data_IF_079421649324
#
_entry.id   IF_079421649324
#
_cell.length_a   1.000
_cell.length_b   1.000
_cell.length_c   1.000
_cell.angle_alpha   90.00
_cell.angle_beta   90.00
_cell.angle_gamma   90.00
#
_symmetry.space_group_name_H-M   'P 1'
#
loop_
_entity.id
_entity.type
_entity.pdbx_description
1 polymer ?
#
# COMPACT_ATOMS: atom_id res chain seq x y z
N UNK A 1 -18.92 26.28 -12.83
CA UNK A 1 -18.60 25.94 -10.95
C UNK A 1 -17.42 25.11 -11.19
N UNK A 2 -15.80 25.00 -10.86
CA UNK A 2 -15.18 25.30 -10.24
C UNK A 2 -15.05 23.98 -9.78
N UNK A 3 -13.81 23.11 -9.97
CA UNK A 3 -13.19 23.37 -10.54
C UNK A 3 -11.75 22.72 -10.66
N UNK A 4 -10.96 22.48 -11.66
CA UNK A 4 -9.63 21.16 -11.80
C UNK A 4 -9.07 21.12 -9.92
N UNK A 5 -9.53 20.35 -9.52
CA UNK A 5 -8.57 19.58 -8.44
C UNK A 5 -7.73 18.58 -9.11
N UNK A 6 -6.36 19.62 -10.45
CA UNK A 6 -5.57 19.16 -10.63
C UNK A 6 -4.75 19.57 -9.18
N UNK A 7 -4.96 18.57 -8.18
CA UNK A 7 -4.11 18.66 -7.38
C UNK A 7 -2.87 17.89 -7.58
N UNK A 8 -1.66 18.70 -8.11
CA UNK A 8 -0.38 18.55 -8.21
C UNK A 8 -0.22 17.23 -8.22
N UNK A 9 0.29 16.69 -9.39
CA UNK A 9 0.82 15.03 -10.01
C UNK A 9 2.30 15.62 -9.04
N UNK A 10 2.35 15.70 -7.87
CA UNK A 10 3.50 15.25 -7.43
C UNK A 10 3.23 13.63 -6.72
N UNK A 11 3.78 12.91 -7.75
CA UNK A 11 3.60 11.72 -7.80
C UNK A 11 3.76 11.15 -6.42
N UNK A 12 2.64 10.58 -5.73
CA UNK A 12 2.99 10.59 -4.10
C UNK A 12 3.31 9.32 -3.72
N UNK A 13 4.65 9.53 -3.04
CA UNK A 13 5.55 8.82 -2.50
C UNK A 13 4.54 7.47 -1.56
N UNK A 14 4.58 6.31 -2.10
CA UNK A 14 3.87 5.20 -0.93
C UNK A 14 4.57 5.18 0.75
N UNK A 15 5.48 5.65 0.74
CA UNK A 15 5.75 5.87 2.26
C UNK A 15 4.75 7.34 2.55
N UNK A 16 4.52 8.50 1.65
CA UNK A 16 3.70 9.82 2.53
C UNK A 16 2.52 8.77 2.54
N UNK A 17 2.08 8.45 1.98
CA UNK A 17 0.05 7.84 1.92
C UNK A 17 0.26 6.97 2.99
N UNK A 18 1.43 5.82 3.53
CA UNK A 18 1.21 5.10 4.73
C UNK A 18 1.62 6.16 5.76
N UNK A 19 2.14 7.01 5.77
CA UNK A 19 2.55 7.98 7.43
C UNK A 19 1.18 8.51 7.37
N UNK A 20 0.15 9.20 6.50
CA UNK A 20 -0.67 9.40 6.31
C UNK A 20 -2.25 8.54 6.48
N UNK A 21 -1.65 7.33 6.24
CA UNK A 21 -3.10 6.49 6.60
C UNK A 21 -2.74 6.24 8.36
N UNK A 22 -1.69 6.29 8.73
CA UNK A 22 -1.21 5.62 10.00
C UNK A 22 -2.08 6.93 11.40
N UNK A 23 -1.77 8.32 10.93
CA UNK A 23 -2.07 9.08 11.42
C UNK A 23 -3.41 9.46 11.37
N UNK A 24 -4.20 9.39 10.40
CA UNK A 24 -5.77 8.89 10.14
C UNK A 24 -6.43 7.81 11.23
N UNK A 25 -5.39 6.67 11.13
CA UNK A 25 -5.89 5.69 12.48
C UNK A 25 -5.94 6.11 13.78
N UNK A 26 -4.87 6.63 14.25
CA UNK A 26 -4.50 6.88 15.22
C UNK A 26 -5.26 8.39 15.87
N UNK A 27 -5.60 9.23 14.90
CA UNK A 27 -6.83 10.61 15.38
C UNK A 27 -8.52 10.09 14.75
N UNK A 28 -8.66 9.02 14.14
CA UNK A 28 -10.31 8.11 14.45
C UNK A 28 -10.25 7.17 15.66
N UNK A 29 -9.04 7.14 16.19
CA UNK A 29 -9.05 6.41 17.38
C UNK A 29 -9.19 7.32 18.63
N UNK A 30 -8.61 8.33 18.80
CA UNK A 30 -8.40 9.65 19.80
C UNK A 30 -10.11 9.96 19.88
N UNK A 31 -10.32 10.64 18.43
CA UNK A 31 -11.95 11.34 18.32
C UNK A 31 -13.31 10.27 18.75
N UNK A 32 -13.08 8.58 18.36
CA UNK A 32 -14.10 7.97 18.75
C UNK A 32 -13.58 7.11 19.29
N UNK A 33 -13.23 6.88 20.33
CA UNK A 33 -13.14 5.94 21.50
C UNK A 33 -14.23 4.89 21.42
N UNK A 34 -15.41 5.54 21.86
CA UNK A 34 -16.36 4.58 22.02
C UNK A 34 -16.84 3.71 20.63
N UNK A 35 -16.53 4.19 19.36
CA UNK A 35 -16.83 3.68 18.37
C UNK A 35 -15.84 2.58 17.81
N UNK A 36 -14.57 2.84 18.46
CA UNK A 36 -13.27 1.61 17.90
C UNK A 36 -12.48 0.86 19.23
N UNK A 37 -13.64 1.07 20.01
CA UNK A 37 -13.23 0.23 21.35
C UNK A 37 -13.10 -1.43 21.35
N UNK A 38 -12.16 -2.16 21.71
CA UNK A 38 -11.24 -3.31 21.33
C UNK A 38 -11.99 -4.70 21.19
N UNK A 39 -13.40 -4.42 21.23
CA UNK A 39 -14.26 -6.00 21.08
C UNK A 39 -15.27 -5.48 20.45
N UNK A 40 -15.70 -4.48 19.89
CA UNK A 40 -17.51 -4.36 19.03
C UNK A 40 -17.63 -4.23 17.90
N UNK A 41 -16.46 -3.94 16.88
CA UNK A 41 -16.45 -2.96 15.60
C UNK A 41 -15.37 -3.65 14.88
N UNK A 42 -14.64 -2.74 14.94
CA UNK A 42 -13.41 -2.90 14.13
C UNK A 42 -11.97 -2.50 14.35
N UNK A 43 -11.18 -3.62 14.29
CA UNK A 43 -9.51 -3.13 15.42
C UNK A 43 -8.83 -2.50 14.41
N UNK A 44 -9.21 -1.18 14.62
CA UNK A 44 -7.70 -0.42 14.61
C UNK A 44 -6.50 -0.30 14.54
N UNK A 45 -6.14 -0.95 16.29
CA UNK A 45 -4.53 -1.35 16.47
C UNK A 45 -4.14 -2.42 15.65
N UNK A 46 -5.20 -3.48 15.04
CA UNK A 46 -4.58 -4.30 14.11
C UNK A 46 -4.01 -3.75 12.69
N UNK A 47 -4.82 -3.15 12.10
CA UNK A 47 -4.75 -2.44 10.80
C UNK A 47 -3.47 -1.66 11.64
N UNK A 48 -3.11 -0.77 12.04
CA UNK A 48 -2.39 -0.33 12.36
C UNK A 48 -0.88 -0.68 12.59
N UNK A 49 -0.89 -2.20 13.71
CA UNK A 49 0.60 -3.02 13.46
C UNK A 49 0.23 -3.44 12.34
N UNK A 50 -0.39 -3.43 10.99
CA UNK A 50 -0.11 -4.51 10.15
C UNK A 50 0.85 -3.38 8.99
N UNK A 51 0.21 -1.93 8.75
CA UNK A 51 1.18 -0.81 8.27
C UNK A 51 2.28 -0.69 8.82
N UNK A 52 2.26 -0.67 9.62
CA UNK A 52 3.96 -0.58 10.54
C UNK A 52 4.95 -1.48 10.40
N UNK A 53 4.45 -2.63 10.63
CA UNK A 53 5.11 -4.20 10.22
C UNK A 53 5.69 -4.25 8.35
N UNK A 54 4.70 -3.28 7.51
CA UNK A 54 5.23 -3.66 5.99
C UNK A 54 5.49 -2.25 5.69
N UNK A 55 5.76 -1.16 6.25
CA UNK A 55 6.16 0.07 5.91
C UNK A 55 7.32 -0.40 5.38
N UNK A 56 8.31 -0.70 6.21
CA UNK A 56 9.84 -0.63 5.47
C UNK A 56 9.85 -1.89 4.49
N UNK A 57 9.05 -2.73 3.87
CA UNK A 57 9.08 -3.75 2.91
C UNK A 57 8.50 -2.73 1.69
N UNK A 58 7.45 -1.86 1.41
CA UNK A 58 6.62 -1.46 0.96
C UNK A 58 7.94 -0.32 0.48
N UNK A 59 8.29 0.56 1.05
CA UNK A 59 9.25 1.46 0.80
C UNK A 59 10.43 0.63 0.50
N UNK A 60 11.35 -0.02 0.47
CA UNK A 60 12.42 -1.25 -0.43
C UNK A 60 11.58 -1.00 -1.53
N UNK A 61 10.32 -1.83 -1.90
CA UNK A 61 9.85 -2.35 -3.26
C UNK A 61 9.78 -0.75 -3.73
N UNK A 62 9.51 0.61 -3.21
CA UNK A 62 9.34 1.84 -4.02
C UNK A 62 11.35 2.12 -4.30
N UNK A 63 11.79 2.27 -3.69
CA UNK A 63 13.10 2.39 -3.66
C UNK A 63 13.59 1.66 -5.07
N UNK A 64 13.72 -0.22 -4.79
CA UNK A 64 13.96 -0.51 -6.05
C UNK A 64 13.53 -0.85 -7.10
N UNK A 65 11.90 -0.06 -7.42
CA UNK A 65 11.55 -0.19 -8.50
C UNK A 65 11.89 1.29 -9.62
N UNK A 66 12.52 2.16 -8.61
CA UNK A 66 13.11 3.84 -8.85
C UNK A 66 14.45 3.30 -9.54
N UNK A 67 15.24 2.45 -8.42
CA UNK A 67 16.19 2.08 -9.50
C UNK A 67 16.73 1.31 -10.54
N UNK A 68 15.62 0.59 -10.31
CA UNK A 68 15.15 -0.03 -11.87
C UNK A 68 14.77 0.42 -12.83
N UNK A 69 14.04 1.91 -12.97
CA UNK A 69 13.36 2.42 -13.59
C UNK A 69 12.04 1.55 -13.75
N UNK A 70 11.41 0.94 -13.43
CA UNK A 70 10.16 0.00 -13.14
C UNK A 70 8.72 1.16 -12.91
N UNK A 71 7.37 0.35 -13.52
CA UNK A 71 6.66 1.33 -13.49
C UNK A 71 5.82 1.46 -12.06
N UNK A 72 5.39 2.68 -11.71
CA UNK A 72 4.85 2.66 -9.75
C UNK A 72 4.08 2.14 -10.08
N UNK A 73 2.63 1.59 -11.52
CA UNK A 73 1.15 1.33 -11.04
C UNK A 73 1.04 0.11 -9.87
N UNK A 74 1.67 -0.76 -9.67
CA UNK A 74 1.41 -1.37 -8.46
C UNK A 74 1.27 -0.60 -7.20
N UNK A 75 2.49 0.19 -7.12
CA UNK A 75 2.62 0.73 -5.69
C UNK A 75 1.83 2.36 -5.96
N UNK A 76 1.14 2.44 -7.01
CA UNK A 76 -0.26 4.15 -7.21
C UNK A 76 -1.43 3.36 -7.13
N UNK A 77 -1.77 2.04 -6.87
CA UNK A 77 -3.00 1.24 -6.76
C UNK A 77 -3.07 0.90 -5.16
N UNK A 78 -1.77 0.79 -4.77
CA UNK A 78 -1.75 0.99 -2.81
C UNK A 78 -1.77 2.08 -2.32
N UNK A 79 -1.65 3.04 -3.16
CA UNK A 79 -1.28 4.77 -2.40
C UNK A 79 -2.69 4.84 -2.70
N UNK A 80 -3.42 4.54 -3.29
CA UNK A 80 -4.84 4.96 -3.77
C UNK A 80 -5.82 4.74 -2.37
N UNK A 81 -5.24 3.49 -2.50
CA UNK A 81 -6.46 2.57 -1.35
C UNK A 81 -6.25 3.23 0.06
N UNK A 82 -5.08 3.20 0.58
CA UNK A 82 -4.66 4.08 1.75
C UNK A 82 -5.59 5.57 1.87
N UNK A 83 -5.38 6.07 0.48
CA UNK A 83 -6.06 7.38 0.40
C UNK A 83 -7.75 7.07 0.50
N UNK A 84 -8.14 6.43 0.07
CA UNK A 84 -9.44 5.54 0.19
C UNK A 84 -9.75 5.45 1.48
N UNK A 85 -9.06 4.62 1.90
CA UNK A 85 -8.84 4.69 3.97
C UNK A 85 -8.82 5.76 4.79
N UNK A 86 -7.98 6.51 4.31
CA UNK A 86 -8.01 8.20 5.06
C UNK A 86 -9.07 8.82 4.48
N UNK A 87 -9.56 8.80 3.52
CA UNK A 87 -10.91 9.49 3.31
C UNK A 87 -11.96 8.92 4.23
N UNK A 88 -11.93 7.56 4.28
CA UNK A 88 -13.30 6.40 4.96
C UNK A 88 -12.92 7.38 6.57
N UNK A 89 -12.23 6.82 7.05
CA UNK A 89 -11.66 7.28 8.71
C UNK A 89 -12.36 8.55 9.14
N UNK A 90 -11.46 9.87 8.41
CA UNK A 90 -12.12 11.50 8.34
C UNK A 90 -13.37 11.02 8.54
N UNK A 91 -14.18 10.88 7.77
CA UNK A 91 -15.51 10.79 7.30
C UNK A 91 -16.31 10.07 8.60
N UNK A 92 -15.89 9.39 9.08
CA UNK A 92 -16.38 8.13 10.46
C UNK A 92 -16.36 9.51 11.45
N UNK A 93 -15.60 10.51 11.54
CA UNK A 93 -15.19 11.45 12.62
C UNK A 93 -16.64 12.36 12.98
N UNK A 94 -17.34 12.59 11.76
CA UNK A 94 -18.32 13.92 12.10
C UNK A 94 -19.62 12.61 11.91
N UNK A 95 -20.09 11.73 12.32
CA UNK A 95 -21.03 10.71 11.99
C UNK A 95 -22.50 10.74 12.96
N UNK A 96 -23.28 10.99 12.44
CA UNK A 96 -24.77 10.75 13.48
C UNK A 96 -24.35 9.34 14.17
N UNK A 97 -24.92 9.17 15.22
CA UNK A 97 -24.80 7.17 15.91
C UNK A 97 -26.14 6.54 15.18
N UNK A 98 -26.50 7.04 14.27
CA UNK A 98 -27.41 6.15 13.40
C UNK A 98 -26.72 5.56 12.06
N UNK A 99 -25.80 5.90 11.40
CA UNK A 99 -24.54 5.53 10.40
C UNK A 99 -23.88 4.91 10.71
N UNK A 100 -23.42 4.57 12.26
CA UNK A 100 -22.00 3.79 12.71
C UNK A 100 -21.90 2.58 12.67
N UNK A 101 -23.04 1.94 11.74
CA UNK A 101 -22.99 0.15 11.53
C UNK A 101 -23.13 0.18 10.06
N UNK A 102 -23.05 1.27 9.19
CA UNK A 102 -23.08 1.29 7.98
C UNK A 102 -21.29 1.61 7.71
N UNK A 103 -20.79 2.43 8.45
CA UNK A 103 -19.43 2.97 8.51
C UNK A 103 -18.82 1.66 9.03
N UNK A 104 -19.06 0.73 10.17
CA UNK A 104 -18.39 -0.08 9.98
C UNK A 104 -18.14 -1.27 9.01
N UNK A 105 -19.35 -1.19 8.15
CA UNK A 105 -19.62 -2.52 7.36
C UNK A 105 -18.47 -2.20 6.15
N UNK A 106 -18.39 -0.58 5.96
CA UNK A 106 -17.00 0.09 4.88
C UNK A 106 -15.75 0.09 5.41
N UNK A 107 -16.17 0.13 6.46
CA UNK A 107 -14.34 -0.14 6.94
C UNK A 107 -14.09 -2.14 7.49
N UNK A 108 -15.12 -2.83 7.43
CA UNK A 108 -14.29 -4.17 7.23
C UNK A 108 -14.14 -4.60 5.82
N UNK A 109 -15.23 -3.82 4.82
CA UNK A 109 -14.83 -4.16 3.27
C UNK A 109 -13.34 -3.35 3.10
N UNK A 110 -13.28 -2.49 3.59
CA UNK A 110 -11.91 -2.11 3.15
C UNK A 110 -10.83 -2.82 3.68
N UNK A 111 -10.66 -3.44 4.85
CA UNK A 111 -9.48 -3.66 5.29
C UNK A 111 -9.54 -5.13 4.54
N UNK A 112 -10.67 -6.04 4.51
CA UNK A 112 -10.58 -7.33 3.47
C UNK A 112 -9.91 -6.70 2.27
N UNK A 113 -10.54 -5.67 1.49
CA UNK A 113 -10.17 -5.52 0.21
C UNK A 113 -8.77 -4.73 0.39
N UNK A 114 -7.75 -3.94 1.12
CA UNK A 114 -6.68 -3.07 1.40
C UNK A 114 -5.75 -4.71 1.13
N UNK A 115 -5.98 -5.79 2.10
CA UNK A 115 -5.18 -6.97 2.54
C UNK A 115 -5.20 -7.72 1.65
N UNK A 116 -6.08 -8.09 0.42
CA UNK A 116 -6.54 -8.69 -0.96
C UNK A 116 -5.21 -7.81 -1.71
N UNK A 117 -5.38 -6.81 -1.77
CA UNK A 117 -4.46 -5.98 -2.40
C UNK A 117 -2.79 -5.68 -2.33
N UNK A 118 -2.37 -5.65 -0.84
CA UNK A 118 -1.78 -5.73 -0.29
C UNK A 118 -1.04 -7.35 -0.47
N UNK A 119 -1.62 -8.01 -0.36
CA UNK A 119 -0.98 -9.80 -1.01
C UNK A 119 -0.87 -9.91 -2.31
N UNK A 120 -1.25 -9.41 -3.28
CA UNK A 120 -1.78 -9.50 -4.48
C UNK A 120 -0.47 -8.78 -5.07
N UNK A 121 -0.12 -7.70 -4.51
CA UNK A 121 1.09 -6.03 -5.41
C UNK A 121 2.39 -7.61 -4.38
N UNK A 122 2.39 -7.88 -3.41
CA UNK A 122 3.91 -8.98 -2.52
C UNK A 122 3.76 -10.30 -3.64
N UNK A 123 2.87 -11.14 -4.00
CA UNK A 123 2.85 -12.21 -4.95
C UNK A 123 3.36 -11.71 -6.31
N UNK A 124 2.93 -10.66 -6.76
CA UNK A 124 3.22 -10.22 -8.40
C UNK A 124 4.84 -9.95 -8.05
N UNK A 125 5.11 -9.25 -7.30
CA UNK A 125 6.64 -8.13 -7.02
C UNK A 125 7.76 -9.51 -6.77
N UNK A 126 6.83 -10.63 -6.03
CA UNK A 126 8.22 -11.70 -5.74
C UNK A 126 8.18 -12.38 -7.28
N UNK A 127 6.96 -12.73 -8.00
CA UNK A 127 6.94 -13.62 -9.00
C UNK A 127 7.56 -13.00 -10.00
N UNK A 128 7.80 -11.62 -10.03
CA UNK A 128 8.22 -10.79 -11.40
C UNK A 128 10.01 -10.89 -10.80
N UNK A 129 10.43 -10.55 -9.54
CA UNK A 129 11.82 -10.68 -8.80
C UNK A 129 12.42 -12.10 -9.21
N UNK A 130 11.82 -13.24 -8.89
CA UNK A 130 12.34 -14.19 -9.29
C UNK A 130 12.65 -14.76 -10.58
N UNK A 131 11.66 -14.05 -11.84
CA UNK A 131 11.68 -14.37 -13.29
C UNK A 131 12.78 -12.95 -13.47
N UNK A 132 13.26 -11.94 -12.84
CA UNK A 132 14.43 -11.48 -13.81
C UNK A 132 15.77 -11.95 -13.18
N UNK A 133 15.81 -12.36 -11.92
CA UNK A 133 16.54 -13.09 -11.31
C UNK A 133 17.10 -14.13 -12.12
N UNK A 134 16.37 -15.17 -12.64
CA UNK A 134 16.75 -16.22 -13.81
C UNK A 134 17.04 -16.00 -14.93
N UNK A 135 16.41 -15.00 -15.33
CA UNK A 135 16.68 -14.19 -16.45
C UNK A 135 18.10 -13.36 -16.96
N UNK A 136 18.86 -13.05 -15.45
CA UNK A 136 20.02 -12.09 -15.15
C UNK A 136 20.94 -13.51 -14.89
N UNK A 137 20.78 -14.65 -14.46
CA UNK A 137 21.85 -15.79 -14.34
C UNK A 137 21.83 -16.50 -15.82
N UNK A 138 21.07 -16.42 -16.32
CA UNK A 138 20.75 -17.30 -17.82
C UNK A 138 21.96 -16.06 -18.52
N UNK A 139 21.57 -14.84 -18.32
CA UNK A 139 22.39 -13.69 -19.28
C UNK A 139 23.83 -14.03 -18.86
N UNK A 140 23.99 -13.95 -17.57
CA UNK A 140 25.36 -14.24 -16.89
C UNK A 140 26.37 -15.37 -17.49
N UNK A 141 25.02 -16.17 -17.30
CA UNK A 141 25.73 -17.62 -17.74
C UNK A 141 26.57 -17.90 -19.42
N UNK A 142 25.44 -17.03 -20.59
CA UNK A 142 25.61 -16.65 -21.70
C UNK A 142 26.99 -16.14 -21.93
N UNK A 143 27.23 -14.83 -21.34
CA UNK A 143 28.83 -13.89 -20.74
C UNK A 143 29.57 -14.79 -20.74
N UNK A 144 29.39 -15.25 -19.90
CA UNK A 144 30.57 -16.47 -19.29
C UNK A 144 31.03 -17.51 -20.18
N UNK A 145 29.85 -17.76 -21.03
CA UNK A 145 30.61 -18.53 -22.22
C UNK A 145 31.02 -18.27 -22.82
N UNK A 146 30.34 -17.00 -23.54
CA UNK A 146 31.00 -16.12 -24.51
C UNK A 146 32.87 -15.93 -24.34
N UNK A 147 32.76 -15.11 -22.64
CA UNK A 147 34.19 -15.05 -22.49
C UNK A 147 35.37 -16.35 -22.19
N UNK A 148 34.75 -17.32 -22.05
CA UNK A 148 35.42 -18.74 -22.27
C UNK A 148 35.94 -19.58 -23.19
N UNK A 149 34.69 -19.27 -24.58
CA UNK A 149 34.41 -19.94 -25.27
C UNK A 149 34.13 -19.34 -26.59
N UNK A 150 34.37 -17.98 -26.59
CA UNK A 150 33.36 -17.23 -27.75
C UNK A 150 34.79 -16.54 -28.59
N UNK A 151 36.34 -16.32 -28.42
CA UNK A 151 37.09 -16.09 -28.67
C UNK A 151 38.02 -17.16 -29.40
N UNK A 152 37.82 -17.71 -30.73
CA UNK A 152 38.74 -18.06 -31.56
C UNK A 152 38.45 -17.22 -33.26
#
# INVERSE_FOLDING_TARGET
>A
MEGMQLVSIVARGVGIALAEFVKAIEEARKNNPSMFKKRKSFDLVTLESTLKSIEPAIREMERLNQEMGRSREELESLITKMEEGTKLLKESSNVRWTSKSHYMADLHAFDESFRKLLDTILKVQTARDQKEMLHLEHQKGFWRWLMCFGCK
#
